data_IF_286846129976
#
_entry.id   IF_286846129976
#
_cell.length_a   1.000
_cell.length_b   1.000
_cell.length_c   1.000
_cell.angle_alpha   90.00
_cell.angle_beta   90.00
_cell.angle_gamma   90.00
#
_symmetry.space_group_name_H-M   'P 1'
#
loop_
_entity.id
_entity.type
_entity.pdbx_description
1 polymer ?
#
# COMPACT_ATOMS: atom_id res chain seq x y z
N UNK A 1 -53.94 0.45 8.55
CA UNK A 1 -53.24 0.77 7.33
C UNK A 1 -52.28 0.27 7.17
N UNK A 2 -52.07 -0.63 5.95
CA UNK A 2 -50.69 -1.44 5.45
C UNK A 2 -49.89 -0.77 4.83
N UNK A 3 -49.06 -0.30 6.29
CA UNK A 3 -47.62 0.35 5.58
C UNK A 3 -46.71 0.14 4.27
N UNK A 4 -47.32 0.84 3.16
CA UNK A 4 -46.59 0.47 1.75
C UNK A 4 -45.25 0.51 2.11
N UNK A 5 -44.56 -0.50 1.85
CA UNK A 5 -43.21 -0.86 1.48
C UNK A 5 -42.26 -0.19 0.85
N UNK A 6 -41.41 0.98 1.11
CA UNK A 6 -40.56 2.13 0.68
C UNK A 6 -39.28 1.45 -0.68
N UNK A 7 -39.41 1.35 -2.04
CA UNK A 7 -38.74 0.64 -2.40
C UNK A 7 -37.31 1.37 -2.78
N UNK A 8 -36.18 0.73 -2.41
CA UNK A 8 -35.05 1.51 -2.20
C UNK A 8 -34.43 0.94 -3.23
N UNK A 9 -33.82 1.48 -4.17
CA UNK A 9 -32.94 0.97 -5.00
C UNK A 9 -31.40 1.72 -4.80
N UNK A 10 -30.67 0.41 -5.25
CA UNK A 10 -29.12 0.31 -5.19
C UNK A 10 -28.46 -0.21 -6.13
N UNK A 11 -27.09 1.01 -6.67
CA UNK A 11 -26.24 0.48 -7.26
C UNK A 11 -25.11 -0.96 -6.74
N UNK A 12 -25.30 -1.68 -7.53
CA UNK A 12 -24.39 -2.92 -7.05
C UNK A 12 -22.85 -2.78 -7.69
N UNK A 13 -22.97 -1.68 -7.98
CA UNK A 13 -21.19 -1.35 -8.51
C UNK A 13 -20.21 -0.42 -7.47
N UNK A 14 -21.18 0.55 -6.63
CA UNK A 14 -20.99 1.95 -6.18
C UNK A 14 -21.55 2.04 -4.80
N UNK A 15 -22.83 1.50 -4.60
CA UNK A 15 -23.52 1.16 -3.40
C UNK A 15 -24.38 2.90 -3.15
N UNK A 16 -24.49 3.28 -3.96
CA UNK A 16 -25.36 5.01 -4.00
C UNK A 16 -26.94 4.04 -4.50
N UNK A 17 -27.65 5.04 -3.50
CA UNK A 17 -28.95 4.69 -3.01
C UNK A 17 -29.68 5.53 -3.77
N UNK A 18 -31.05 4.77 -4.83
CA UNK A 18 -31.92 5.81 -5.42
C UNK A 18 -33.12 5.94 -4.76
N UNK A 19 -34.17 6.73 -5.31
CA UNK A 19 -35.58 6.33 -5.25
C UNK A 19 -36.31 5.98 -6.28
N UNK A 20 -35.74 5.92 -7.03
CA UNK A 20 -36.31 4.81 -8.67
C UNK A 20 -34.89 4.05 -9.25
N UNK A 21 -35.64 3.06 -9.49
CA UNK A 21 -34.98 2.62 -10.72
C UNK A 21 -34.32 2.93 -11.79
N UNK A 22 -32.69 3.41 -12.14
CA UNK A 22 -32.58 3.88 -13.76
C UNK A 22 -31.90 2.91 -14.47
N UNK A 23 -31.78 3.21 -15.49
CA UNK A 23 -30.53 1.94 -16.55
C UNK A 23 -29.03 2.23 -16.08
N UNK A 24 -29.06 3.33 -15.63
CA UNK A 24 -27.29 4.06 -15.60
C UNK A 24 -27.13 4.64 -13.94
N UNK A 25 -26.63 4.32 -13.63
CA UNK A 25 -26.03 4.83 -12.24
C UNK A 25 -25.37 6.25 -12.74
N UNK A 26 -26.33 7.35 -12.00
CA UNK A 26 -25.65 8.97 -12.32
C UNK A 26 -24.22 8.83 -11.38
N UNK A 27 -24.01 8.00 -10.16
CA UNK A 27 -22.58 8.35 -9.80
C UNK A 27 -21.60 7.68 -10.45
N UNK A 28 -21.66 6.16 -10.61
CA UNK A 28 -20.38 5.37 -11.49
C UNK A 28 -20.70 5.17 -12.82
N UNK A 29 -21.65 5.79 -13.58
CA UNK A 29 -21.64 5.71 -14.68
C UNK A 29 -22.08 4.10 -15.30
N UNK A 30 -22.39 2.98 -14.49
CA UNK A 30 -22.79 2.18 -15.00
C UNK A 30 -23.83 1.39 -14.91
N UNK A 31 -24.26 0.89 -16.59
CA UNK A 31 -24.82 0.32 -16.64
C UNK A 31 -26.02 -1.08 -16.31
N UNK A 32 -26.80 -0.84 -16.03
CA UNK A 32 -27.84 -2.11 -15.26
C UNK A 32 -26.92 -2.82 -13.81
N UNK A 33 -26.74 -1.61 -13.31
CA UNK A 33 -26.04 -2.01 -11.84
C UNK A 33 -26.91 -1.54 -11.01
N UNK A 34 -27.99 -1.08 -11.23
CA UNK A 34 -29.03 -0.46 -10.10
C UNK A 34 -30.28 -1.75 -10.11
N UNK A 35 -30.41 -2.54 -8.69
CA UNK A 35 -31.24 -2.91 -8.18
C UNK A 35 -31.62 -2.80 -7.35
N UNK A 36 -33.14 -3.73 -6.86
CA UNK A 36 -34.11 -2.86 -5.88
C UNK A 36 -33.86 -3.59 -4.95
N UNK A 37 -33.68 -3.27 -3.53
CA UNK A 37 -33.37 -3.83 -2.17
C UNK A 37 -34.74 -3.65 -1.54
N UNK A 38 -35.16 -4.87 -0.72
CA UNK A 38 -36.36 -4.97 0.26
C UNK A 38 -36.14 -4.12 1.38
N UNK A 39 -36.82 -3.51 1.84
CA UNK A 39 -36.30 -2.53 3.28
C UNK A 39 -36.63 -3.76 4.02
N UNK A 40 -35.49 -4.59 4.33
CA UNK A 40 -36.03 -5.70 5.81
C UNK A 40 -36.75 -4.89 6.68
N UNK A 41 -37.93 -5.35 7.58
CA UNK A 41 -38.76 -4.80 8.54
C UNK A 41 -37.55 -4.63 9.63
N UNK A 42 -37.63 -3.05 9.59
CA UNK A 42 -37.25 -2.49 11.10
C UNK A 42 -38.36 -3.41 11.73
N UNK A 43 -37.31 -4.17 12.56
CA UNK A 43 -38.15 -4.29 13.91
C UNK A 43 -39.36 -3.85 13.71
N UNK A 44 -40.75 -4.43 14.05
CA UNK A 44 -41.96 -4.25 14.13
C UNK A 44 -42.19 -3.97 15.35
N UNK A 45 -42.23 -2.47 16.51
CA UNK A 45 -42.43 -2.51 17.79
C UNK A 45 -43.98 -3.50 17.80
N UNK A 46 -43.45 -4.50 18.68
CA UNK A 46 -44.81 -5.42 19.36
C UNK A 46 -45.12 -4.61 20.63
N UNK A 47 -46.79 -3.96 20.08
CA UNK A 47 -47.40 -3.36 21.20
C UNK A 47 -47.19 -4.59 22.60
N UNK A 48 -47.20 -3.98 23.72
CA UNK A 48 -47.11 -4.96 24.57
C UNK A 48 -46.08 -3.78 26.06
N UNK A 49 -46.25 -2.83 26.44
CA UNK A 49 -46.40 -2.85 27.63
C UNK A 49 -44.36 -3.07 28.33
N UNK A 50 -43.69 -2.74 28.25
CA UNK A 50 -42.27 -2.99 28.42
C UNK A 50 -41.34 -1.25 28.64
N UNK A 51 -41.67 -0.49 29.41
CA UNK A 51 -40.47 0.54 29.73
C UNK A 51 -39.29 -0.31 29.47
N UNK A 52 -38.94 0.23 27.77
CA UNK A 52 -37.47 -0.72 27.19
C UNK A 52 -36.31 0.08 28.35
N UNK A 53 -35.66 -0.75 29.42
CA UNK A 53 -34.26 0.04 29.84
C UNK A 53 -33.57 0.12 28.21
N UNK A 54 -33.38 1.55 27.98
CA UNK A 54 -32.72 1.76 26.92
C UNK A 54 -30.98 1.73 27.89
N UNK A 55 -30.01 0.48 27.66
CA UNK A 55 -29.19 0.22 27.98
C UNK A 55 -28.25 1.05 26.71
N UNK A 56 -28.32 2.37 26.42
CA UNK A 56 -27.50 3.11 25.80
C UNK A 56 -26.08 3.35 27.10
N UNK A 57 -25.18 3.41 26.52
CA UNK A 57 -23.68 3.67 27.18
C UNK A 57 -23.63 5.44 27.22
N UNK A 58 -23.99 5.58 28.78
CA UNK A 58 -24.23 7.44 29.10
C UNK A 58 -22.95 8.15 28.50
N UNK A 59 -23.31 9.25 27.47
CA UNK A 59 -22.27 10.03 27.25
C UNK A 59 -21.41 10.45 28.46
N UNK A 60 -20.28 10.34 27.89
CA UNK A 60 -19.40 11.13 28.97
C UNK A 60 -18.67 12.14 28.39
N UNK A 61 -18.34 13.00 29.05
CA UNK A 61 -16.98 14.27 28.43
C UNK A 61 -16.05 13.62 27.88
N UNK A 62 -15.63 14.24 27.19
CA UNK A 62 -14.19 14.26 26.80
C UNK A 62 -12.71 13.98 27.39
N UNK A 63 -13.25 15.40 28.30
CA UNK A 63 -12.39 15.41 29.64
C UNK A 63 -12.32 14.80 30.73
N UNK A 64 -13.42 13.43 30.24
CA UNK A 64 -13.36 12.49 31.62
C UNK A 64 -13.15 11.31 30.85
N UNK A 65 -12.90 11.17 29.63
CA UNK A 65 -12.44 9.83 28.66
C UNK A 65 -10.80 9.52 29.30
N UNK A 66 -10.94 8.29 30.45
CA UNK A 66 -9.73 8.18 30.21
C UNK A 66 -8.53 7.63 29.12
N UNK A 67 -7.81 7.88 29.09
CA UNK A 67 -6.62 7.45 27.91
C UNK A 67 -6.75 5.71 28.10
N UNK A 68 -7.39 4.87 27.78
CA UNK A 68 -7.25 3.72 27.74
C UNK A 68 -5.88 3.69 26.71
N UNK A 69 -5.02 3.07 27.26
CA UNK A 69 -3.64 2.37 26.53
C UNK A 69 -3.99 1.00 26.34
N UNK A 70 -4.23 1.40 24.85
CA UNK A 70 -4.85 0.29 24.16
C UNK A 70 -3.61 -1.03 23.97
N UNK A 71 -3.43 -1.84 24.91
CA UNK A 71 -2.63 -2.50 25.07
C UNK A 71 -2.49 -3.46 23.43
N UNK A 72 -1.25 -3.21 22.34
CA UNK A 72 -1.44 -3.52 21.13
C UNK A 72 -0.73 -5.47 21.27
N UNK A 73 -0.80 -6.03 20.53
CA UNK A 73 -0.38 -7.37 20.39
C UNK A 73 0.31 -7.38 18.84
N UNK A 74 1.43 -7.44 19.44
CA UNK A 74 2.90 -7.55 18.73
C UNK A 74 2.01 -8.72 17.94
N UNK A 75 2.59 -8.58 16.42
CA UNK A 75 2.11 -9.57 14.93
C UNK A 75 3.73 -10.90 14.98
N UNK A 76 4.63 -10.14 15.45
CA UNK A 76 6.31 -10.68 15.34
C UNK A 76 6.44 -10.60 14.27
N UNK A 77 5.68 -9.72 13.58
CA UNK A 77 6.23 -9.21 12.15
C UNK A 77 6.68 -7.63 12.42
N UNK A 78 7.65 -7.29 12.57
CA UNK A 78 8.25 -5.62 13.10
C UNK A 78 7.97 -4.92 12.06
N UNK A 79 7.73 -5.07 10.76
CA UNK A 79 7.56 -4.23 9.85
C UNK A 79 5.70 -4.23 9.59
N UNK A 80 5.37 -5.30 9.66
CA UNK A 80 3.81 -5.12 10.10
C UNK A 80 2.76 -4.74 10.94
N UNK A 81 4.26 -4.36 12.14
CA UNK A 81 3.69 -3.51 13.27
C UNK A 81 3.72 -2.28 13.22
N UNK A 82 4.66 -1.96 12.62
CA UNK A 82 4.72 -0.67 12.35
C UNK A 82 3.69 0.00 11.79
N UNK A 83 3.53 -0.86 10.53
CA UNK A 83 1.99 -0.48 9.45
C UNK A 83 1.01 -0.31 10.07
N UNK A 84 0.42 -1.08 11.27
CA UNK A 84 -0.54 -1.61 11.76
C UNK A 84 -0.08 -0.02 13.21
N UNK A 85 0.77 0.39 13.35
CA UNK A 85 0.86 1.58 13.99
C UNK A 85 1.07 1.03 15.49
N UNK A 86 1.80 -0.47 15.76
CA UNK A 86 2.42 -0.95 16.73
C UNK A 86 1.74 -1.98 17.09
N UNK A 87 1.13 -2.64 16.20
CA UNK A 87 0.49 -3.83 16.33
C UNK A 87 -1.09 -4.27 16.34
N UNK A 88 -1.46 -5.38 16.38
CA UNK A 88 -2.87 -5.20 16.40
C UNK A 88 -3.94 -4.55 17.89
N UNK A 89 -4.87 -3.77 17.38
CA UNK A 89 -5.59 -3.39 18.04
C UNK A 89 -6.57 -3.86 18.84
N UNK A 90 -6.90 -4.37 20.20
CA UNK A 90 -7.94 -5.25 20.70
C UNK A 90 -9.32 -4.48 19.80
N UNK A 91 -10.14 -5.27 19.78
CA UNK A 91 -11.55 -5.12 19.09
C UNK A 91 -11.69 -4.52 17.76
N UNK A 92 -10.73 -4.61 17.25
CA UNK A 92 -11.05 -4.18 15.27
C UNK A 92 -10.59 -4.80 14.51
N UNK A 93 -10.94 -4.24 13.60
CA UNK A 93 -11.12 -5.20 12.39
C UNK A 93 -10.31 -3.94 11.37
N UNK A 94 -9.40 -4.98 10.54
CA UNK A 94 -7.95 -4.64 9.24
C UNK A 94 -8.63 -5.65 8.77
N UNK A 95 -8.37 -4.97 7.58
CA UNK A 95 -8.82 -5.76 5.97
C UNK A 95 -7.40 -5.53 5.02
N UNK A 96 -7.13 -6.25 4.78
CA UNK A 96 -5.74 -7.05 3.39
C UNK A 96 -6.48 -7.20 2.18
N UNK A 97 -6.42 -5.80 1.60
CA UNK A 97 -6.80 -5.81 0.11
C UNK A 97 -5.73 -6.13 -0.75
N UNK A 98 -5.38 -6.93 -1.70
CA UNK A 98 -4.89 -7.00 -2.74
C UNK A 98 -4.77 -7.84 -4.07
N UNK A 99 -4.41 -7.88 -5.22
CA UNK A 99 -4.75 -8.78 -6.40
C UNK A 99 -4.35 -10.40 -6.20
N UNK A 100 -5.20 -11.26 -6.19
CA UNK A 100 -5.11 -12.70 -6.57
C UNK A 100 -3.48 -13.11 -6.70
N UNK A 101 -2.97 -13.94 -5.55
CA UNK A 101 -1.79 -14.33 -5.79
C UNK A 101 -0.68 -13.26 -5.18
N UNK A 102 -0.81 -12.19 -5.12
CA UNK A 102 0.16 -11.52 -4.54
C UNK A 102 0.61 -11.95 -2.24
N UNK A 103 -0.01 -13.12 -2.49
CA UNK A 103 0.82 -13.33 -1.02
C UNK A 103 -0.18 -13.41 0.19
N UNK A 104 -1.09 -12.93 0.19
CA UNK A 104 -2.39 -12.48 1.87
C UNK A 104 -2.18 -13.64 2.52
N UNK A 105 -2.79 -14.47 2.06
CA UNK A 105 -2.93 -15.85 2.52
C UNK A 105 -2.02 -16.02 3.26
N UNK A 106 -0.36 -16.05 2.66
CA UNK A 106 0.88 -16.27 3.26
C UNK A 106 1.24 -15.63 4.30
N UNK A 107 0.80 -14.62 3.79
CA UNK A 107 1.39 -13.42 5.48
C UNK A 107 0.50 -13.63 6.47
N UNK A 108 -0.89 -14.28 6.86
CA UNK A 108 -1.50 -14.18 7.22
C UNK A 108 -1.00 -15.31 8.45
N UNK A 109 -0.95 -16.47 7.68
CA UNK A 109 -0.11 -17.76 8.05
C UNK A 109 1.55 -17.48 8.80
N UNK A 110 2.15 -16.35 8.24
CA UNK A 110 3.18 -15.99 8.85
C UNK A 110 2.88 -15.29 10.36
N UNK A 111 1.76 -14.23 10.26
CA UNK A 111 1.45 -14.14 11.61
C UNK A 111 0.96 -15.18 12.36
N UNK A 112 0.73 -15.87 11.83
CA UNK A 112 -0.38 -17.04 12.97
C UNK A 112 0.83 -18.22 13.26
N UNK A 113 1.98 -18.03 12.55
CA UNK A 113 3.07 -18.94 13.03
C UNK A 113 3.57 -17.97 14.50
N UNK A 114 4.28 -16.67 13.94
CA UNK A 114 4.83 -15.93 15.42
C UNK A 114 3.74 -15.89 16.59
N UNK A 115 2.55 -15.94 16.42
CA UNK A 115 1.61 -15.83 17.14
C UNK A 115 1.35 -17.30 18.14
N UNK A 116 1.30 -18.34 17.11
CA UNK A 116 1.49 -19.57 17.83
C UNK A 116 2.64 -19.61 18.78
N UNK A 117 4.02 -19.30 18.27
CA UNK A 117 5.02 -19.48 18.56
C UNK A 117 5.25 -19.04 20.30
N UNK A 118 4.72 -17.93 20.30
CA UNK A 118 4.35 -16.42 21.00
C UNK A 118 3.01 -17.35 22.74
N UNK A 119 3.03 -18.36 22.16
CA UNK A 119 1.74 -19.17 22.76
C UNK A 119 0.43 -18.69 22.59
N UNK A 120 0.22 -17.86 21.82
CA UNK A 120 -1.46 -17.02 21.43
C UNK A 120 -2.47 -18.16 20.70
N UNK A 121 -3.62 -18.45 21.34
CA UNK A 121 -4.59 -19.04 20.18
C UNK A 121 -4.83 -18.08 18.70
N UNK A 122 -4.56 -19.12 18.29
CA UNK A 122 -5.63 -17.97 16.76
C UNK A 122 -6.69 -18.80 15.95
N UNK A 123 -7.63 -18.29 15.71
CA UNK A 123 -8.78 -18.93 14.79
C UNK A 123 -8.37 -18.29 13.71
N UNK A 124 -8.37 -19.18 12.62
CA UNK A 124 -8.26 -19.20 11.50
C UNK A 124 -9.33 -19.89 10.52
N UNK A 125 -10.08 -18.82 9.95
CA UNK A 125 -11.79 -19.40 8.88
C UNK A 125 -10.95 -19.16 7.76
N UNK A 126 -11.25 -20.11 7.00
CA UNK A 126 -11.52 -20.14 5.23
C UNK A 126 -12.34 -20.90 4.55
N UNK A 127 -12.95 -19.91 3.79
CA UNK A 127 -13.87 -20.65 2.62
C UNK A 127 -13.62 -20.95 1.45
N UNK A 128 -12.13 -20.29 0.81
CA UNK A 128 -11.45 -20.60 -0.32
C UNK A 128 -10.94 -21.88 -0.28
N UNK A 129 -9.86 -22.15 0.53
CA UNK A 129 -9.12 -23.24 0.65
C UNK A 129 -9.67 -24.42 1.68
N UNK A 130 -9.41 -25.88 1.62
CA UNK A 130 -9.75 -26.95 2.28
C UNK A 130 -8.79 -26.53 3.86
N UNK A 131 -9.02 -27.12 4.81
CA UNK A 131 -8.31 -27.50 5.76
C UNK A 131 -6.79 -28.03 5.68
N UNK A 132 -6.69 -29.53 4.56
CA UNK A 132 -5.69 -29.88 4.01
C UNK A 132 -5.03 -29.57 3.28
N UNK A 133 -5.77 -28.42 2.17
CA UNK A 133 -4.83 -27.75 1.57
C UNK A 133 -3.88 -26.46 2.42
N UNK A 134 -4.55 -25.91 3.73
CA UNK A 134 -3.89 -24.64 4.39
C UNK A 134 -2.72 -25.41 5.24
N UNK A 135 -3.11 -26.52 5.73
CA UNK A 135 -2.20 -27.26 6.92
C UNK A 135 -0.98 -27.60 5.77
N UNK A 136 -0.82 -27.83 4.38
CA UNK A 136 0.36 -28.12 3.55
C UNK A 136 0.97 -27.13 3.70
N UNK A 137 0.25 -25.78 3.53
CA UNK A 137 1.06 -24.48 3.53
C UNK A 137 1.75 -24.38 4.49
N UNK A 138 0.80 -24.12 5.96
CA UNK A 138 1.44 -24.03 6.79
C UNK A 138 2.44 -24.90 7.82
N UNK A 139 2.68 -25.85 6.78
CA UNK A 139 4.06 -27.13 6.97
C UNK A 139 5.33 -26.67 6.07
N UNK A 140 4.68 -26.12 5.56
CA UNK A 140 5.82 -25.23 4.43
C UNK A 140 7.06 -24.16 4.84
N UNK A 141 5.96 -23.28 5.73
CA UNK A 141 6.67 -22.35 6.88
C UNK A 141 6.96 -22.71 8.06
N UNK A 142 6.87 -23.92 8.42
CA UNK A 142 7.18 -24.55 9.74
C UNK A 142 5.92 -24.25 10.44
N UNK A 143 4.79 -24.09 10.39
CA UNK A 143 3.90 -23.56 11.17
C UNK A 143 2.90 -25.10 12.11
N UNK A 144 3.09 -25.61 13.01
CA UNK A 144 2.56 -27.12 13.36
C UNK A 144 2.10 -26.55 14.74
N UNK A 145 1.28 -26.09 14.98
CA UNK A 145 0.94 -25.85 16.41
C UNK A 145 -0.63 -26.11 16.76
N UNK A 146 -0.88 -26.60 18.26
CA UNK A 146 -2.14 -26.96 18.67
C UNK A 146 -2.96 -25.47 19.16
N UNK A 147 -2.03 -24.64 18.90
CA UNK A 147 -3.00 -22.94 19.17
C UNK A 147 -3.65 -23.02 17.92
N UNK A 148 -3.58 -23.09 16.66
CA UNK A 148 -3.97 -22.56 15.55
C UNK A 148 -5.35 -23.55 15.56
N UNK A 149 -6.32 -22.75 15.33
CA UNK A 149 -7.63 -23.56 14.95
C UNK A 149 -7.93 -22.72 13.81
N UNK A 150 -7.99 -24.31 12.95
CA UNK A 150 -8.77 -23.95 11.49
C UNK A 150 -10.17 -24.12 11.11
N UNK A 151 -11.26 -23.82 10.81
CA UNK A 151 -12.21 -23.80 10.34
C UNK A 151 -12.45 -23.30 8.97
N UNK A 152 -13.83 -24.46 8.22
CA UNK A 152 -14.04 -23.74 7.51
C UNK A 152 -15.27 -23.11 6.86
N UNK A 153 -15.98 -22.66 7.92
CA UNK A 153 -17.17 -22.26 8.53
C UNK A 153 -17.49 -20.92 7.17
N UNK A 154 -18.56 -20.90 6.54
CA UNK A 154 -18.91 -19.29 6.10
C UNK A 154 -20.08 -18.29 6.40
N UNK A 155 -21.08 -18.55 7.46
CA UNK A 155 -21.57 -18.35 8.07
C UNK A 155 -21.15 -16.78 8.91
N UNK A 156 -21.26 -15.74 9.20
CA UNK A 156 -21.03 -14.63 9.80
C UNK A 156 -21.69 -14.84 11.23
N UNK A 157 -23.04 -15.36 10.87
CA UNK A 157 -23.05 -15.67 12.73
C UNK A 157 -23.00 -17.01 13.17
N UNK A 158 -22.45 -18.01 12.81
CA UNK A 158 -21.79 -19.14 13.40
C UNK A 158 -20.08 -18.53 13.96
N UNK A 159 -19.80 -17.68 12.80
CA UNK A 159 -18.14 -17.46 12.57
C UNK A 159 -18.57 -16.18 14.19
N UNK A 160 -19.04 -15.68 14.23
CA UNK A 160 -19.48 -14.79 15.69
C UNK A 160 -19.51 -15.32 16.75
N UNK A 161 -20.34 -16.78 16.84
CA UNK A 161 -20.95 -17.45 17.82
C UNK A 161 -19.45 -17.98 18.01
N UNK A 162 -18.63 -18.53 17.27
CA UNK A 162 -17.62 -19.13 17.59
C UNK A 162 -16.62 -18.67 17.98
N UNK A 163 -16.19 -17.34 17.80
CA UNK A 163 -15.41 -16.36 18.38
C UNK A 163 -15.42 -16.23 20.04
N UNK A 164 -16.51 -15.87 20.42
CA UNK A 164 -17.65 -15.78 21.31
C UNK A 164 -17.06 -17.17 22.77
N UNK A 165 -17.13 -18.26 21.98
CA UNK A 165 -17.01 -19.89 22.68
C UNK A 165 -15.57 -19.86 22.90
N UNK A 166 -14.40 -19.74 21.53
CA UNK A 166 -13.59 -20.47 21.76
C UNK A 166 -12.26 -18.71 22.59
N UNK A 167 -12.52 -17.70 22.25
CA UNK A 167 -12.34 -16.57 22.79
C UNK A 167 -10.80 -16.66 22.05
N UNK A 168 -10.56 -17.07 21.28
CA UNK A 168 -8.98 -16.44 20.51
C UNK A 168 -8.36 -15.43 20.38
N UNK A 169 -7.51 -15.17 20.96
CA UNK A 169 -6.45 -13.86 20.63
C UNK A 169 -6.20 -13.23 19.82
N UNK A 170 -6.44 -13.90 18.28
CA UNK A 170 -6.87 -13.35 16.84
C UNK A 170 -7.51 -14.08 16.12
N UNK A 171 -8.20 -12.96 14.99
CA UNK A 171 -9.08 -13.98 14.21
C UNK A 171 -8.63 -13.56 12.91
N UNK A 172 -8.46 -14.64 12.01
CA UNK A 172 -8.33 -14.36 10.56
C UNK A 172 -9.45 -14.72 9.57
N UNK A 173 -9.48 -14.35 8.79
CA UNK A 173 -11.00 -14.70 7.62
C UNK A 173 -10.33 -14.56 6.71
N UNK A 174 -9.97 -15.59 5.77
CA UNK A 174 -9.72 -15.49 4.18
C UNK A 174 -10.37 -16.82 3.51
N UNK A 175 -11.42 -15.98 2.70
CA UNK A 175 -11.57 -14.65 2.27
C UNK A 175 -12.60 -14.08 2.49
N UNK A 176 -12.93 -12.29 2.98
CA UNK A 176 -14.27 -11.83 3.33
C UNK A 176 -15.27 -12.50 1.97
N UNK A 177 -15.16 -12.69 0.81
CA UNK A 177 -15.94 -12.91 -0.56
C UNK A 177 -16.49 -13.89 0.16
N UNK A 178 -16.28 -15.06 0.49
CA UNK A 178 -16.64 -16.45 0.78
C UNK A 178 -17.59 -16.51 2.40
N UNK A 179 -17.78 -15.54 2.99
CA UNK A 179 -18.26 -15.17 3.61
C UNK A 179 -19.78 -15.00 3.52
N UNK A 180 -20.94 -15.35 4.05
CA UNK A 180 -22.37 -15.09 3.66
C UNK A 180 -23.19 -14.88 5.11
N UNK A 181 -24.10 -14.18 4.68
CA UNK A 181 -25.01 -14.26 5.53
C UNK A 181 -26.22 -15.06 5.38
N UNK A 182 -26.63 -16.14 6.25
CA UNK A 182 -28.31 -16.40 5.83
C UNK A 182 -29.31 -16.39 5.25
N UNK A 183 -29.67 -15.04 6.05
CA UNK A 183 -30.83 -14.25 6.21
C UNK A 183 -30.74 -13.70 4.71
N UNK A 184 -29.85 -13.49 4.21
CA UNK A 184 -30.11 -12.55 2.56
C UNK A 184 -29.78 -13.24 1.48
N UNK A 185 -30.66 -12.93 0.89
CA UNK A 185 -30.90 -13.45 -0.44
C UNK A 185 -30.00 -13.91 -1.64
N UNK A 186 -29.29 -13.16 -1.15
CA UNK A 186 -27.90 -12.98 -2.46
C UNK A 186 -26.88 -13.35 -1.84
N UNK A 187 -25.99 -13.93 -3.16
CA UNK A 187 -25.36 -14.77 -3.33
C UNK A 187 -23.66 -13.99 -2.68
N UNK A 188 -22.66 -14.89 -1.54
CA UNK A 188 -21.63 -14.50 -1.10
C UNK A 188 -20.53 -13.84 -2.29
N UNK A 189 -20.14 -12.86 -1.62
CA UNK A 189 -19.23 -11.64 -2.64
C UNK A 189 -19.81 -10.55 -3.61
N UNK A 190 -21.34 -10.59 -3.27
CA UNK A 190 -21.81 -9.45 -3.45
C UNK A 190 -21.82 -8.05 -2.67
N UNK A 191 -21.84 -7.27 -3.14
CA UNK A 191 -21.72 -5.70 -2.25
C UNK A 191 -22.50 -5.89 -0.95
N UNK A 192 -23.86 -6.30 -1.06
CA UNK A 192 -24.34 -6.40 0.25
C UNK A 192 -24.23 -7.55 0.97
N UNK A 193 -23.76 -8.64 0.69
CA UNK A 193 -23.33 -9.83 1.15
C UNK A 193 -22.43 -9.34 2.37
N UNK A 194 -21.08 -8.31 1.36
CA UNK A 194 -19.85 -8.10 2.23
C UNK A 194 -19.93 -6.99 2.94
N UNK A 195 -21.10 -6.15 2.83
CA UNK A 195 -21.12 -4.82 3.71
C UNK A 195 -21.55 -5.64 4.82
N UNK A 196 -22.58 -6.54 4.80
CA UNK A 196 -23.35 -6.73 6.52
C UNK A 196 -22.86 -7.84 6.88
N UNK A 197 -21.81 -8.53 6.51
CA UNK A 197 -20.94 -9.75 6.98
C UNK A 197 -20.03 -8.96 7.50
N UNK A 198 -19.36 -7.83 7.01
CA UNK A 198 -18.38 -7.09 7.62
C UNK A 198 -18.97 -6.17 8.70
N UNK A 199 -20.14 -5.81 9.00
CA UNK A 199 -20.72 -5.31 9.81
C UNK A 199 -20.88 -6.08 11.32
N UNK A 200 -21.08 -7.22 10.84
CA UNK A 200 -21.47 -8.46 12.13
C UNK A 200 -20.31 -8.66 12.61
N UNK A 201 -19.16 -9.36 11.16
CA UNK A 201 -17.31 -8.72 12.08
C UNK A 201 -17.36 -7.73 12.77
N UNK A 202 -17.39 -6.90 12.63
CA UNK A 202 -16.95 -4.74 13.17
C UNK A 202 -17.47 -5.21 14.76
N UNK A 203 -18.61 -5.71 14.30
CA UNK A 203 -19.71 -5.56 16.21
C UNK A 203 -18.83 -7.00 16.66
N UNK A 204 -18.58 -8.01 16.05
CA UNK A 204 -18.34 -9.05 17.11
C UNK A 204 -17.45 -8.18 17.44
N UNK A 205 -15.99 -7.93 17.08
CA UNK A 205 -14.73 -7.69 17.48
C UNK A 205 -14.68 -6.47 18.14
N UNK A 206 -15.63 -5.51 17.98
CA UNK A 206 -16.14 -4.57 19.08
C UNK A 206 -16.87 -5.11 20.62
N UNK A 207 -17.55 -6.46 20.15
CA UNK A 207 -17.73 -7.07 21.28
C UNK A 207 -17.32 -7.89 22.75
N UNK A 208 -16.20 -8.75 21.84
CA UNK A 208 -15.14 -9.58 22.24
C UNK A 208 -14.27 -8.88 22.72
N UNK A 209 -13.87 -7.46 21.95
CA UNK A 209 -12.64 -7.56 22.24
C UNK A 209 -11.39 -7.86 21.36
N UNK A 210 -11.60 -8.91 20.94
CA UNK A 210 -10.97 -9.66 20.05
C UNK A 210 -10.02 -9.13 18.60
N UNK A 211 -8.64 -8.66 18.05
CA UNK A 211 -8.91 -8.02 17.27
C UNK A 211 -9.23 -9.17 16.00
N UNK A 212 -10.15 -8.94 14.53
CA UNK A 212 -9.95 -9.55 13.41
C UNK A 212 -9.52 -9.41 12.68
N UNK A 213 -8.85 -9.85 11.70
CA UNK A 213 -8.05 -9.62 10.42
C UNK A 213 -8.49 -9.93 9.47
N UNK A 214 -9.05 -9.70 7.93
CA UNK A 214 -9.59 -10.53 7.25
C UNK A 214 -8.95 -10.07 5.53
N UNK A 215 -8.64 -10.82 4.61
CA UNK A 215 -8.31 -10.67 3.56
C UNK A 215 -9.43 -10.39 2.51
N UNK A 216 -9.08 -9.84 1.41
CA UNK A 216 -10.01 -9.06 0.26
C UNK A 216 -9.39 -9.26 -1.09
N UNK A 217 -9.88 -9.99 -2.24
CA UNK A 217 -9.35 -9.65 -3.34
C UNK A 217 -10.16 -8.48 -4.16
N UNK A 218 -8.98 -7.57 -4.62
CA UNK A 218 -8.94 -6.47 -5.63
C UNK A 218 -8.93 -7.25 -7.13
N UNK A 219 -10.19 -7.22 -7.83
CA UNK A 219 -10.31 -7.29 -9.24
C UNK A 219 -10.37 -5.92 -9.73
N UNK A 220 -9.10 -5.45 -11.10
CA UNK A 220 -9.00 -4.51 -12.14
C UNK A 220 -9.91 -4.31 -12.62
N UNK A 221 -11.32 -5.14 -12.75
CA UNK A 221 -12.37 -5.11 -13.45
C UNK A 221 -13.79 -5.14 -12.86
N UNK A 222 -13.76 -4.56 -11.76
CA UNK A 222 -14.73 -3.77 -11.67
C UNK A 222 -16.37 -4.55 -11.47
N UNK A 223 -16.31 -5.92 -11.35
CA UNK A 223 -17.14 -7.21 -11.83
C UNK A 223 -17.36 -7.51 -10.57
N UNK A 224 -16.59 -7.34 -9.66
CA UNK A 224 -16.70 -7.77 -8.33
C UNK A 224 -16.38 -6.39 -7.33
N UNK A 225 -17.07 -6.58 -6.30
CA UNK A 225 -17.61 -5.31 -5.51
C UNK A 225 -15.96 -5.53 -4.80
N UNK A 226 -15.20 -3.93 -5.22
CA UNK A 226 -13.87 -4.37 -4.51
C UNK A 226 -13.86 -4.23 -3.61
N UNK A 227 -12.16 -4.20 -2.42
CA UNK A 227 -12.11 -3.78 -1.44
C UNK A 227 -12.93 -2.26 -0.86
N UNK A 228 -12.39 -1.08 -2.17
CA UNK A 228 -13.09 0.11 -1.49
C UNK A 228 -14.86 0.34 -1.08
N UNK A 229 -15.37 -0.34 -0.97
CA UNK A 229 -16.50 -0.32 -0.91
C UNK A 229 -16.97 -0.83 0.66
N UNK A 230 -15.61 -1.66 1.04
CA UNK A 230 -15.72 -1.91 2.67
C UNK A 230 -14.45 -1.29 3.70
N UNK A 231 -13.66 -0.20 2.77
CA UNK A 231 -12.98 0.47 2.91
C UNK A 231 -13.39 1.60 4.29
N UNK A 232 -14.54 2.22 4.04
CA UNK A 232 -14.92 3.07 4.79
C UNK A 232 -15.44 2.51 5.95
N UNK A 233 -16.26 0.88 6.09
CA UNK A 233 -16.82 -0.23 7.27
C UNK A 233 -15.25 0.23 8.40
N UNK A 234 -14.15 -0.85 7.68
CA UNK A 234 -12.98 -1.18 8.63
C UNK A 234 -12.60 -0.03 9.51
N UNK A 235 -11.74 -0.47 10.46
CA UNK A 235 -11.20 0.47 11.30
C UNK A 235 -9.45 0.50 10.77
N UNK A 236 -8.90 -0.10 10.00
CA UNK A 236 -7.88 -0.37 8.78
C UNK A 236 -7.95 -0.91 7.72
N UNK A 237 -7.17 -0.33 6.94
CA UNK A 237 -6.98 -1.03 5.55
C UNK A 237 -5.63 -0.98 4.93
N UNK A 238 -5.29 -2.22 4.65
CA UNK A 238 -3.82 -2.51 4.23
C UNK A 238 -3.89 -2.58 2.76
N UNK A 239 -3.36 -2.36 1.71
CA UNK A 239 -3.38 -3.19 0.31
C UNK A 239 -1.57 -3.83 0.17
N UNK A 240 -1.87 -5.24 -0.29
CA UNK A 240 -0.05 -5.76 -0.57
C UNK A 240 -0.73 -6.00 -1.59
N UNK A 241 0.86 -4.98 -2.45
CA UNK A 241 1.23 -5.07 -3.98
C UNK A 241 1.85 -5.49 -4.04
N UNK A 242 2.54 -6.40 -5.17
CA UNK A 242 3.51 -6.73 -5.86
C UNK A 242 3.30 -7.20 -7.29
N UNK A 243 4.40 -6.99 -8.59
CA UNK A 243 4.14 -7.46 -9.48
C UNK A 243 4.98 -8.92 -9.95
N UNK A 244 4.30 -9.76 -10.87
CA UNK A 244 5.19 -11.06 -10.98
C UNK A 244 6.45 -10.65 -11.44
N UNK A 245 6.75 -9.35 -11.74
CA UNK A 245 8.46 -9.80 -12.08
C UNK A 245 9.61 -9.14 -10.82
N UNK A 246 8.37 -8.66 -10.22
CA UNK A 246 9.25 -7.76 -8.66
C UNK A 246 9.56 -9.12 -7.49
N UNK A 247 10.40 -9.53 -7.19
CA UNK A 247 11.02 -10.04 -6.03
C UNK A 247 10.25 -9.55 -4.88
N UNK A 248 10.15 -8.01 -4.70
CA UNK A 248 9.43 -7.59 -3.26
C UNK A 248 7.91 -7.59 -3.27
N UNK A 249 7.14 -7.32 -2.47
CA UNK A 249 6.13 -7.17 -2.20
C UNK A 249 5.60 -6.17 -0.98
N UNK A 250 5.03 -5.17 -1.41
CA UNK A 250 4.64 -4.17 -0.73
C UNK A 250 3.76 -3.84 0.34
N UNK A 251 3.73 -3.54 1.03
CA UNK A 251 2.40 -3.97 2.38
C UNK A 251 2.28 -2.19 2.89
N UNK A 252 0.97 -1.36 2.59
CA UNK A 252 1.10 -0.37 2.77
C UNK A 252 -0.28 0.08 3.14
N UNK A 253 -0.14 1.04 4.68
CA UNK A 253 -1.44 1.65 5.37
C UNK A 253 -2.28 2.54 4.40
N UNK A 254 -3.26 2.14 3.78
CA UNK A 254 -4.62 3.14 3.13
C UNK A 254 -5.31 3.82 4.48
N UNK A 255 -5.78 3.17 5.45
CA UNK A 255 -6.60 4.08 6.33
C UNK A 255 -6.05 3.13 7.67
N UNK A 256 -5.96 4.05 8.65
CA UNK A 256 -5.45 3.45 10.33
C UNK A 256 -5.99 4.64 11.05
N UNK A 257 -7.13 3.98 11.94
CA UNK A 257 -7.71 4.88 12.97
C UNK A 257 -6.65 4.95 13.62
N UNK A 258 -5.66 3.95 13.89
CA UNK A 258 -4.37 3.87 15.13
C UNK A 258 -3.26 3.72 15.00
N UNK A 259 -3.00 5.00 13.70
CA UNK A 259 -1.41 4.80 13.47
C UNK A 259 -1.32 6.08 12.52
N UNK A 260 -0.07 5.99 11.80
CA UNK A 260 -0.05 6.84 10.84
C UNK A 260 0.11 6.33 9.55
N UNK A 261 -0.94 7.08 8.67
CA UNK A 261 -0.64 6.50 7.18
C UNK A 261 0.17 6.90 6.29
N UNK A 262 0.56 5.74 5.37
CA UNK A 262 1.73 5.85 4.59
C UNK A 262 2.61 5.46 4.95
N UNK A 263 2.71 4.13 6.02
CA UNK A 263 3.79 3.62 6.14
C UNK A 263 3.54 1.93 5.47
N UNK A 264 5.00 1.52 5.02
CA UNK A 264 5.32 0.67 4.17
C UNK A 264 6.05 -0.38 4.86
N UNK A 265 5.38 -1.38 4.36
CA UNK A 265 6.31 -2.83 4.90
C UNK A 265 7.15 -3.79 3.65
N UNK A 266 7.99 -4.00 3.65
CA UNK A 266 8.35 -4.73 1.97
C UNK A 266 8.85 -6.04 2.99
N UNK A 267 8.29 -7.21 1.82
CA UNK A 267 8.40 -8.52 2.07
C UNK A 267 9.26 -8.93 0.49
N UNK A 268 9.99 -10.04 0.99
CA UNK A 268 10.22 -11.02 -0.35
C UNK A 268 9.54 -12.54 -0.18
N UNK A 269 9.35 -12.63 -1.13
CA UNK A 269 8.56 -14.09 -1.33
C UNK A 269 10.02 -15.42 -1.55
N UNK A 270 9.95 -15.90 -0.85
CA UNK A 270 10.53 -17.16 -0.73
C UNK A 270 10.18 -18.71 -0.83
N UNK A 271 11.23 -19.83 -1.41
CA UNK A 271 10.27 -21.07 -1.33
C UNK A 271 9.44 -21.49 0.37
N UNK A 272 9.96 -21.03 0.73
CA UNK A 272 9.41 -21.64 2.61
C UNK A 272 8.41 -20.16 3.42
N UNK A 273 7.83 -19.46 2.05
CA UNK A 273 7.22 -18.54 2.90
C UNK A 273 7.49 -16.96 2.73
N UNK A 274 7.05 -15.59 3.52
CA UNK A 274 7.21 -14.51 3.02
C UNK A 274 8.27 -13.77 4.51
N UNK A 275 9.34 -13.40 4.27
CA UNK A 275 9.95 -12.84 5.01
C UNK A 275 9.95 -11.39 4.84
N UNK A 276 10.12 -10.74 6.34
CA UNK A 276 10.36 -9.20 6.33
C UNK A 276 11.74 -8.92 5.74
N UNK A 277 11.63 -7.05 4.59
CA UNK A 277 13.10 -6.85 4.58
C UNK A 277 13.30 -6.12 5.57
N UNK A 278 14.36 -6.22 6.34
CA UNK A 278 14.47 -5.35 7.33
C UNK A 278 15.72 -3.87 6.70
N UNK A 279 16.87 -4.48 5.66
CA UNK A 279 17.28 -3.62 5.66
C UNK A 279 17.34 -2.92 4.16
N UNK A 280 15.79 -1.77 4.54
CA UNK A 280 14.90 -1.07 3.77
C UNK A 280 16.02 -0.37 2.40
N UNK A 281 17.24 0.15 3.04
CA UNK A 281 18.09 1.45 2.59
C UNK A 281 18.87 0.90 1.29
N UNK A 282 18.65 -0.43 0.74
CA UNK A 282 19.49 -1.24 -0.31
C UNK A 282 18.87 -1.69 -1.50
N UNK A 283 17.35 -2.10 -0.90
CA UNK A 283 16.49 -2.89 -1.53
C UNK A 283 16.65 -2.36 -3.08
N UNK A 284 16.16 -0.93 -3.63
CA UNK A 284 16.32 -0.24 -4.82
C UNK A 284 17.60 -0.04 -5.52
N UNK A 285 18.88 -0.41 -4.76
CA UNK A 285 20.16 0.01 -5.36
C UNK A 285 20.80 -1.24 -5.70
N UNK A 286 21.12 -1.19 -6.72
CA UNK A 286 21.74 -2.60 -7.37
C UNK A 286 23.35 -2.39 -6.96
N UNK A 287 24.09 -3.80 -6.42
CA UNK A 287 24.99 -3.53 -5.51
C UNK A 287 26.06 -3.39 -7.01
N UNK A 288 26.80 -2.45 -6.29
CA UNK A 288 28.29 -0.96 -7.37
C UNK A 288 27.10 -0.49 -8.20
N UNK A 289 26.00 -0.10 -7.86
CA UNK A 289 25.66 0.81 -9.09
C UNK A 289 26.18 2.24 -8.88
N UNK A 290 27.29 3.10 -7.70
CA UNK A 290 27.58 4.02 -7.46
C UNK A 290 28.84 4.19 -8.32
N UNK A 291 29.14 2.64 -8.91
CA UNK A 291 30.65 2.43 -10.05
C UNK A 291 30.22 2.57 -11.43
N UNK A 292 29.25 2.84 -12.09
CA UNK A 292 28.62 2.36 -13.28
C UNK A 292 28.26 3.74 -13.76
N UNK A 293 28.66 4.07 -14.94
CA UNK A 293 28.43 5.14 -15.92
C UNK A 293 26.76 4.92 -15.93
N UNK A 294 25.99 5.95 -16.26
CA UNK A 294 24.36 6.24 -16.09
C UNK A 294 23.73 5.50 -14.96
N UNK A 295 24.16 5.29 -14.18
CA UNK A 295 23.31 4.77 -12.87
C UNK A 295 23.49 6.22 -11.60
N UNK A 296 22.90 6.06 -10.95
CA UNK A 296 22.76 7.46 -9.79
C UNK A 296 21.53 7.19 -9.42
N UNK A 297 21.97 7.54 -7.79
CA UNK A 297 21.35 7.23 -6.60
C UNK A 297 20.31 8.56 -6.37
N UNK A 298 19.06 8.43 -6.20
CA UNK A 298 17.95 9.52 -5.78
C UNK A 298 16.90 9.30 -4.45
N UNK A 299 15.81 9.81 -4.60
CA UNK A 299 15.02 9.23 -3.75
C UNK A 299 13.65 9.77 -3.97
N UNK A 300 12.67 9.21 -4.31
CA UNK A 300 11.22 9.11 -4.43
C UNK A 300 10.27 9.29 -3.28
N UNK A 301 9.05 9.85 -3.07
CA UNK A 301 8.33 10.22 -1.54
C UNK A 301 7.31 8.63 -2.47
N UNK A 302 6.96 8.43 -1.69
CA UNK A 302 6.15 6.95 -1.72
C UNK A 302 5.02 7.34 -0.65
N UNK A 303 3.67 8.14 -0.56
CA UNK A 303 2.95 8.42 0.63
C UNK A 303 3.16 9.91 1.34
N UNK A 304 3.63 9.20 2.57
CA UNK A 304 4.70 10.26 3.63
C UNK A 304 6.07 9.69 3.84
N UNK A 305 6.58 8.67 3.48
CA UNK A 305 7.95 7.75 3.24
C UNK A 305 8.58 8.53 2.25
N UNK A 306 10.05 8.36 2.35
CA UNK A 306 11.05 8.56 1.35
C UNK A 306 11.81 7.31 0.52
N UNK A 307 11.79 6.99 -0.79
CA UNK A 307 12.54 5.35 -1.13
C UNK A 307 13.56 6.05 -1.29
N UNK A 308 14.74 5.27 -1.19
CA UNK A 308 16.10 5.49 -2.19
C UNK A 308 15.55 4.60 -3.74
N UNK A 309 16.11 5.15 -4.47
CA UNK A 309 15.67 4.42 -5.79
C UNK A 309 16.91 4.48 -6.54
N UNK A 310 17.45 3.57 -7.34
CA UNK A 310 18.65 3.82 -8.61
C UNK A 310 18.05 4.31 -9.89
N UNK A 311 18.18 5.61 -10.13
CA UNK A 311 17.82 5.80 -11.79
C UNK A 311 18.82 5.23 -12.71
N UNK A 312 18.58 4.26 -13.74
CA UNK A 312 19.66 4.53 -14.64
C UNK A 312 19.35 4.94 -16.37
N UNK A 313 20.33 5.64 -17.15
CA UNK A 313 20.41 5.67 -18.71
C UNK A 313 21.43 4.92 -19.32
N UNK A 314 21.09 4.32 -20.12
CA UNK A 314 21.96 3.95 -21.50
C UNK A 314 22.18 4.95 -22.79
N UNK A 315 22.92 5.76 -23.10
CA UNK A 315 23.01 6.47 -24.05
C UNK A 315 24.15 6.14 -25.27
N UNK A 316 23.09 5.52 -26.20
CA UNK A 316 24.27 4.57 -27.63
C UNK A 316 24.33 5.83 -28.60
N UNK A 317 25.22 5.73 -29.37
CA UNK A 317 25.35 6.39 -30.30
C UNK A 317 23.89 5.86 -31.74
N UNK A 318 23.04 6.77 -32.28
CA UNK A 318 21.86 5.69 -32.92
C UNK A 318 22.40 5.48 -34.41
N UNK A 319 22.40 4.00 -34.99
CA UNK A 319 22.40 3.19 -36.10
C UNK A 319 21.24 3.82 -37.62
N UNK A 320 20.28 4.34 -36.45
CA UNK A 320 18.81 4.43 -37.14
C UNK A 320 19.24 6.24 -37.66
N UNK A 321 18.21 6.21 -38.85
CA UNK A 321 17.27 7.53 -39.07
C UNK A 321 16.53 8.24 -38.29
N UNK A 322 16.37 7.80 -37.15
CA UNK A 322 15.67 8.64 -36.08
C UNK A 322 15.98 7.92 -34.32
N UNK A 323 16.72 8.70 -33.53
CA UNK A 323 17.26 7.97 -32.49
C UNK A 323 15.88 7.48 -31.39
N UNK A 324 15.67 6.73 -31.22
CA UNK A 324 15.10 5.89 -29.86
C UNK A 324 14.96 6.76 -28.47
N UNK A 325 13.85 6.65 -28.33
CA UNK A 325 13.68 7.07 -26.60
C UNK A 325 12.75 6.84 -25.95
N UNK A 326 13.08 5.49 -24.86
CA UNK A 326 12.57 5.00 -23.72
C UNK A 326 12.53 4.95 -22.68
N UNK A 327 11.21 4.59 -22.30
CA UNK A 327 11.47 4.61 -20.55
C UNK A 327 11.07 3.63 -19.96
N UNK A 328 11.48 2.93 -18.71
CA UNK A 328 10.63 2.09 -17.71
C UNK A 328 10.57 2.46 -16.57
N UNK A 329 9.75 2.75 -15.87
CA UNK A 329 9.11 3.53 -14.41
C UNK A 329 9.13 4.96 -14.77
N UNK A 330 9.98 5.76 -14.97
CA UNK A 330 9.66 6.90 -15.06
C UNK A 330 8.47 7.50 -16.50
N UNK A 331 8.17 8.42 -16.51
CA UNK A 331 7.45 8.99 -17.73
C UNK A 331 8.04 8.91 -19.47
N UNK A 332 7.73 8.42 -20.45
CA UNK A 332 9.00 8.72 -21.47
C UNK A 332 8.88 10.19 -21.87
N UNK A 333 7.56 11.20 -21.94
CA UNK A 333 7.38 12.51 -22.55
C UNK A 333 8.53 13.08 -21.75
N UNK A 334 8.22 13.53 -20.00
CA UNK A 334 9.53 13.80 -19.28
C UNK A 334 10.85 13.71 -19.81
N UNK A 335 11.34 11.96 -20.01
CA UNK A 335 12.94 11.60 -20.19
C UNK A 335 13.08 12.45 -21.76
N UNK A 336 11.93 12.92 -22.43
CA UNK A 336 12.10 13.41 -23.71
C UNK A 336 12.41 14.79 -23.47
N UNK A 337 12.07 15.69 -22.76
CA UNK A 337 11.64 16.67 -22.63
C UNK A 337 13.31 17.18 -22.04
N UNK A 338 13.36 16.02 -20.86
CA UNK A 338 14.27 16.92 -20.15
C UNK A 338 15.95 16.17 -20.93
N UNK A 339 15.61 15.23 -22.08
CA UNK A 339 16.92 14.97 -23.19
C UNK A 339 16.81 16.76 -24.08
N UNK A 340 16.30 17.32 -24.08
CA UNK A 340 16.04 18.99 -25.01
C UNK A 340 16.41 19.83 -24.02
N UNK A 341 16.49 19.85 -22.45
CA UNK A 341 17.27 20.91 -21.67
C UNK A 341 18.13 20.34 -21.91
N UNK A 342 18.78 19.09 -21.01
CA UNK A 342 20.33 18.98 -21.77
C UNK A 342 21.32 19.45 -22.52
N UNK A 343 20.53 18.98 -24.21
CA UNK A 343 20.81 19.15 -25.13
C UNK A 343 21.02 20.53 -25.37
N UNK A 344 19.96 21.43 -24.59
CA UNK A 344 20.12 22.80 -25.01
C UNK A 344 20.82 23.79 -23.87
N UNK A 345 20.92 23.01 -22.60
CA UNK A 345 22.20 24.04 -21.77
C UNK A 345 23.49 22.95 -21.24
N UNK A 346 23.35 22.21 -21.28
CA UNK A 346 24.70 21.34 -21.27
C UNK A 346 25.41 21.36 -22.68
N UNK A 347 24.82 21.26 -23.56
CA UNK A 347 25.47 21.30 -24.89
C UNK A 347 26.09 19.95 -25.45
N UNK A 348 25.55 18.95 -24.84
CA UNK A 348 25.45 17.28 -25.59
C UNK A 348 24.37 17.44 -26.57
N UNK A 349 25.19 16.61 -27.70
CA UNK A 349 24.53 16.06 -29.06
C UNK A 349 23.65 14.76 -28.87
N UNK A 350 22.74 15.03 -27.72
CA UNK A 350 21.70 14.18 -28.21
C UNK A 350 20.63 13.76 -28.84
N UNK A 351 20.83 14.35 -30.03
CA UNK A 351 20.09 14.22 -31.00
C UNK A 351 20.13 12.74 -32.41
N UNK A 352 21.34 12.26 -32.10
CA UNK A 352 22.18 11.53 -32.80
C UNK A 352 22.45 10.07 -31.94
N UNK A 353 21.78 10.00 -30.67
CA UNK A 353 21.60 9.28 -29.49
C UNK A 353 20.45 8.45 -29.19
N UNK A 354 20.10 7.08 -29.20
CA UNK A 354 19.39 6.18 -28.60
C UNK A 354 19.36 6.37 -27.33
N UNK A 355 18.27 6.29 -26.72
CA UNK A 355 18.38 7.04 -25.31
C UNK A 355 17.21 6.04 -24.50
N UNK A 356 17.93 5.55 -23.33
CA UNK A 356 17.14 4.31 -22.35
C UNK A 356 17.15 5.09 -20.92
N UNK A 357 16.06 5.04 -20.70
CA UNK A 357 16.26 5.32 -19.32
C UNK A 357 15.18 4.12 -17.96
N UNK A 358 15.62 4.47 -17.07
CA UNK A 358 14.82 2.63 -15.94
C UNK A 358 15.16 2.92 -14.61
N UNK A 359 13.94 2.61 -13.92
CA UNK A 359 13.62 3.27 -12.40
C UNK A 359 13.96 1.56 -11.74
N UNK A 360 15.55 1.59 -11.20
CA UNK A 360 15.32 0.33 -10.83
C UNK A 360 14.70 -0.43 -9.93
N UNK A 361 14.57 -1.91 -9.94
CA UNK A 361 13.32 -2.34 -8.84
C UNK A 361 12.18 -2.47 -9.39
N UNK A 362 11.93 -2.26 -10.60
CA UNK A 362 10.49 -2.05 -11.05
C UNK A 362 9.67 -1.30 -10.36
N UNK A 363 10.25 0.24 -9.95
CA UNK A 363 9.18 0.91 -9.43
C UNK A 363 8.59 2.38 -10.56
N UNK A 364 7.18 2.43 -10.68
CA UNK A 364 6.94 2.94 -11.44
C UNK A 364 6.48 4.46 -10.45
N UNK A 365 7.69 5.58 -10.58
CA UNK A 365 7.33 6.94 -9.97
C UNK A 365 7.54 7.77 -11.31
N UNK A 366 6.10 8.83 -11.23
CA UNK A 366 6.50 9.78 -11.79
C UNK A 366 6.14 11.24 -10.97
N UNK A 367 7.18 11.81 -10.50
CA UNK A 367 7.42 12.96 -9.69
C UNK A 367 8.70 13.84 -9.71
N UNK A 368 8.19 14.87 -9.56
CA UNK A 368 9.63 15.86 -9.62
C UNK A 368 11.11 15.92 -9.07
N UNK A 369 10.77 15.51 -8.28
CA UNK A 369 12.25 15.01 -7.60
C UNK A 369 13.19 14.28 -8.12
N UNK A 370 12.97 13.89 -9.48
CA UNK A 370 13.42 12.74 -10.09
C UNK A 370 14.32 12.88 -11.27
N UNK A 371 13.74 14.60 -11.63
CA UNK A 371 14.27 15.12 -12.71
C UNK A 371 16.02 15.66 -13.13
N UNK A 372 16.38 15.43 -12.12
CA UNK A 372 17.52 15.91 -11.83
C UNK A 372 18.64 15.11 -11.70
N UNK A 373 18.14 13.73 -11.51
CA UNK A 373 18.56 12.52 -10.88
C UNK A 373 18.77 11.83 -12.72
N UNK A 374 17.46 11.95 -13.13
CA UNK A 374 17.45 11.38 -15.09
C UNK A 374 17.91 12.42 -15.54
N UNK A 375 18.46 13.55 -15.64
CA UNK A 375 19.31 14.08 -16.33
C UNK A 375 20.74 13.95 -15.81
N UNK A 376 20.85 13.60 -14.70
CA UNK A 376 22.54 13.36 -14.24
C UNK A 376 22.55 11.99 -14.61
N UNK A 377 22.11 11.13 -14.72
CA UNK A 377 22.41 9.96 -15.41
C UNK A 377 22.35 9.51 -16.96
N UNK A 378 21.77 10.39 -17.33
CA UNK A 378 21.71 10.76 -19.03
C UNK A 378 23.11 11.06 -19.34
N UNK A 379 23.51 12.10 -18.79
CA UNK A 379 24.97 12.82 -18.85
C UNK A 379 26.16 11.62 -18.10
N UNK A 380 26.10 11.22 -17.28
CA UNK A 380 26.79 10.32 -16.86
C UNK A 380 27.08 8.83 -18.03
N UNK A 381 25.84 8.77 -18.51
CA UNK A 381 25.89 7.60 -19.64
C UNK A 381 26.73 8.12 -20.58
N UNK A 382 26.18 9.52 -21.19
CA UNK A 382 26.86 9.98 -22.29
C UNK A 382 28.18 10.17 -22.63
N UNK A 383 28.99 10.47 -21.16
CA UNK A 383 30.34 10.82 -20.90
C UNK A 383 30.73 9.47 -20.42
N UNK A 384 30.63 8.42 -20.60
CA UNK A 384 30.98 7.19 -19.82
C UNK A 384 31.28 7.53 -18.45
N UNK A 385 31.15 8.21 -17.46
CA UNK A 385 31.90 8.68 -16.38
C UNK A 385 30.72 8.37 -15.23
N UNK A 386 31.31 7.28 -14.23
CA UNK A 386 30.35 7.56 -13.03
C UNK A 386 30.47 8.45 -12.10
N UNK A 387 29.26 8.77 -11.23
CA UNK A 387 29.17 9.69 -10.22
C UNK A 387 30.41 9.34 -9.21
N UNK A 388 30.63 10.60 -8.56
CA UNK A 388 31.52 10.52 -7.03
C UNK A 388 30.82 9.45 -6.50
N UNK A 389 31.47 8.21 -5.52
CA UNK A 389 30.87 7.41 -4.88
C UNK A 389 30.33 8.05 -3.58
N UNK A 390 29.13 7.66 -3.23
CA UNK A 390 28.68 8.72 -2.23
C UNK A 390 27.69 9.24 -2.47
N UNK A 391 27.67 9.91 -3.91
CA UNK A 391 26.73 11.02 -4.21
C UNK A 391 25.14 10.70 -5.09
N UNK A 392 24.14 11.02 -4.47
CA UNK A 392 23.19 10.98 -4.93
C UNK A 392 22.34 12.30 -5.20
N UNK A 393 21.52 12.87 -6.33
CA UNK A 393 20.83 13.40 -6.48
C UNK A 393 19.43 13.71 -6.47
N UNK A 394 18.95 14.84 -6.37
CA UNK A 394 17.43 15.26 -6.18
C UNK A 394 17.18 16.89 -7.09
N UNK A 395 15.81 16.72 -7.47
CA UNK A 395 15.55 18.37 -8.00
C UNK A 395 14.78 17.95 -8.98
N UNK A 396 13.82 18.97 -9.18
CA UNK A 396 13.26 19.71 -10.27
C UNK A 396 13.89 20.26 -11.13
N UNK A 397 13.95 19.87 -12.82
CA UNK A 397 14.57 20.62 -13.49
C UNK A 397 13.49 20.95 -14.38
N UNK A 398 13.28 22.72 -14.52
CA UNK A 398 13.21 23.55 -15.24
C UNK A 398 13.22 23.50 -16.63
N UNK A 399 12.21 24.09 -17.60
CA UNK A 399 12.43 24.22 -19.06
C UNK A 399 13.68 24.94 -19.28
N UNK A 400 13.65 26.26 -18.32
CA UNK A 400 14.86 26.97 -18.57
C UNK A 400 16.18 26.70 -18.25
N UNK A 401 16.41 24.85 -17.65
CA UNK A 401 18.05 24.59 -17.19
C UNK A 401 17.67 25.10 -15.57
N UNK A 402 17.09 25.77 -14.99
CA UNK A 402 17.14 25.65 -13.79
C UNK A 402 16.33 24.47 -12.47
N UNK A 403 17.33 24.50 -11.27
CA UNK A 403 17.23 23.61 -10.41
C UNK A 403 16.14 23.79 -9.82
N UNK A 404 14.65 23.95 -9.23
CA UNK A 404 13.58 24.20 -8.52
C UNK A 404 13.44 23.24 -7.59
N UNK A 405 13.01 23.36 -6.03
CA UNK A 405 12.76 22.97 -5.08
C UNK A 405 11.90 22.08 -5.04
N UNK A 406 12.34 21.02 -4.07
CA UNK A 406 11.37 19.84 -3.99
C UNK A 406 11.01 19.80 -2.70
N UNK A 407 9.45 19.27 -2.33
CA UNK A 407 8.89 18.79 -1.02
C UNK A 407 9.53 17.53 -0.44
N UNK A 408 8.96 17.83 0.74
CA UNK A 408 9.69 17.07 1.91
C UNK A 408 11.29 16.44 1.79
N UNK A 409 11.62 17.70 1.32
CA UNK A 409 13.17 17.40 1.22
C UNK A 409 14.83 17.05 1.98
N UNK A 410 13.67 17.35 3.70
CA UNK A 410 14.65 16.94 4.91
C UNK A 410 14.26 15.20 4.62
N UNK A 411 13.00 14.65 4.38
CA UNK A 411 12.73 13.26 4.63
C UNK A 411 13.91 12.30 3.42
N UNK A 412 13.54 13.13 2.50
CA UNK A 412 14.71 12.50 1.53
C UNK A 412 15.64 11.98 2.24
N UNK A 413 16.42 13.57 2.50
CA UNK A 413 18.08 13.31 2.75
C UNK A 413 17.74 12.46 4.03
N UNK A 414 17.06 12.34 4.72
CA UNK A 414 17.11 11.39 6.29
C UNK A 414 17.23 9.71 5.52
N UNK A 415 16.55 9.71 4.47
CA UNK A 415 16.51 8.39 4.06
C UNK A 415 17.88 8.02 3.56
N UNK A 416 18.41 8.83 2.46
CA UNK A 416 19.32 8.42 1.58
C UNK A 416 20.90 8.83 2.70
N UNK A 417 20.74 9.53 3.76
CA UNK A 417 21.50 9.32 4.73
C UNK A 417 21.86 7.83 5.34
N UNK A 418 20.59 7.43 6.01
CA UNK A 418 20.33 6.01 6.30
C UNK A 418 20.77 4.83 5.94
N UNK A 419 20.81 5.33 4.20
CA UNK A 419 21.39 4.07 3.39
C UNK A 419 23.00 4.12 3.05
N UNK A 420 23.51 5.05 3.92
CA UNK A 420 25.01 5.56 4.14
C UNK A 420 25.66 6.31 2.54
N UNK A 421 24.42 7.68 2.16
CA UNK A 421 24.99 8.12 0.79
C UNK A 421 25.65 9.37 2.18
N UNK A 422 26.85 10.03 0.91
CA UNK A 422 27.66 10.63 1.55
C UNK A 422 27.74 12.26 1.47
N UNK A 423 27.08 12.10 0.18
CA UNK A 423 26.67 13.79 0.00
C UNK A 423 24.98 13.56 -0.89
N UNK A 424 24.37 14.58 -0.37
CA UNK A 424 23.34 15.07 -1.52
C UNK A 424 23.36 16.26 -2.47
N UNK A 425 23.49 16.28 -3.52
CA UNK A 425 23.20 17.27 -5.00
C UNK A 425 21.88 17.54 -4.86
N UNK A 426 21.33 18.97 -4.22
CA UNK A 426 20.11 19.25 -4.60
C UNK A 426 19.82 20.80 -5.11
N UNK A 427 18.26 21.14 -5.04
CA UNK A 427 18.32 22.81 -5.45
C UNK A 427 18.25 23.35 -4.24
N UNK A 428 19.08 24.70 -4.22
CA UNK A 428 19.55 25.30 -3.21
C UNK A 428 18.70 26.29 -3.08
N UNK A 429 17.15 26.38 -2.94
CA UNK A 429 16.20 26.72 -2.11
C UNK A 429 15.94 25.46 -1.34
N UNK A 430 15.97 24.76 -1.24
CA UNK A 430 15.43 23.81 -0.23
C UNK A 430 16.75 23.91 0.48
N UNK A 431 17.83 24.68 1.01
CA UNK A 431 19.24 24.74 2.00
C UNK A 431 18.10 25.51 3.41
N UNK A 432 17.53 25.74 2.87
CA UNK A 432 17.02 26.51 4.26
C UNK A 432 15.97 26.15 5.20
N UNK A 433 15.58 24.58 4.53
CA UNK A 433 14.70 23.88 5.04
C UNK A 433 15.43 22.71 5.66
N UNK A 434 16.69 22.21 5.52
CA UNK A 434 17.28 21.13 5.42
C UNK A 434 17.79 21.51 7.35
N UNK A 435 17.70 20.17 7.90
CA UNK A 435 17.71 20.24 9.27
C UNK A 435 19.51 19.66 9.31
N UNK A 436 20.66 20.12 9.26
CA UNK A 436 22.21 19.83 9.47
C UNK A 436 22.38 18.48 9.66
N UNK A 437 22.19 17.12 9.15
CA UNK A 437 22.50 16.04 9.78
C UNK A 437 24.16 16.01 9.29
N UNK A 438 25.10 15.70 10.40
CA UNK A 438 26.44 15.46 10.27
C UNK A 438 26.61 14.41 9.51
N UNK A 439 25.74 13.24 9.14
CA UNK A 439 26.21 12.31 8.63
C UNK A 439 26.34 12.73 7.03
N UNK A 440 25.93 13.67 6.46
CA UNK A 440 25.87 13.53 5.13
C UNK A 440 25.98 14.78 4.91
N UNK A 441 27.18 15.33 3.54
CA UNK A 441 27.49 16.25 2.87
C UNK A 441 26.40 17.15 1.51
N UNK A 442 26.08 18.39 2.21
CA UNK A 442 24.38 18.84 1.15
C UNK A 442 25.54 20.17 0.41
N UNK A 443 25.07 19.47 -0.84
CA UNK A 443 25.57 20.54 -1.83
C UNK A 443 24.10 21.19 -2.45
N UNK A 444 23.75 22.77 -2.48
CA UNK A 444 23.15 23.19 -3.40
C UNK A 444 23.28 23.52 -4.70
N UNK A 445 22.35 23.94 -5.86
CA UNK A 445 22.55 23.81 -7.35
C UNK A 445 21.53 24.83 -7.41
N UNK A 446 21.69 25.91 -8.46
CA UNK A 446 20.82 26.79 -8.68
C UNK A 446 20.74 26.49 -10.45
N UNK A 447 21.23 25.48 -11.17
CA UNK A 447 21.07 25.28 -12.67
C UNK A 447 21.60 23.47 -13.33
N UNK A 448 21.08 23.20 -13.86
CA UNK A 448 21.57 21.88 -14.45
C UNK A 448 23.21 22.06 -14.94
N UNK A 449 23.80 23.22 -15.64
CA UNK A 449 25.06 23.85 -15.61
C UNK A 449 26.22 23.33 -14.70
N UNK A 450 25.29 23.89 -13.11
CA UNK A 450 26.51 23.52 -12.30
C UNK A 450 26.41 21.68 -12.27
N UNK A 451 26.39 20.89 -12.57
CA UNK A 451 26.50 19.42 -12.82
C UNK A 451 27.89 19.03 -13.37
N UNK A 452 28.13 20.22 -13.94
CA UNK A 452 29.51 19.89 -14.76
C UNK A 452 30.73 19.97 -14.20
N UNK A 453 30.50 20.15 -12.68
CA UNK A 453 31.66 20.35 -11.41
C UNK A 453 31.68 18.87 -11.22
N UNK A 454 30.89 17.73 -11.70
CA UNK A 454 30.68 16.47 -11.06
C UNK A 454 31.79 15.07 -12.14
N UNK A 455 31.51 16.18 -13.55
CA UNK A 455 31.81 15.75 -14.82
C UNK A 455 33.13 16.39 -15.75
N UNK A 456 34.44 16.05 -14.84
CA UNK A 456 35.57 16.92 -15.22
C UNK A 456 35.68 16.47 -17.02
N UNK A 457 35.51 17.70 -18.02
CA UNK A 457 35.68 17.61 -19.43
C UNK A 457 34.24 17.79 -19.93
N UNK A 458 32.89 18.02 -19.67
CA UNK A 458 32.11 18.32 -20.13
C UNK A 458 32.41 19.59 -20.87
N UNK A 459 32.46 19.90 -22.14
CA UNK A 459 32.72 21.09 -23.08
C UNK A 459 32.11 22.61 -22.77
#
# INVERSE_FOLDING_TARGET
MKKKLTRTFICQSCGESFSRWAGKCESCGNWNSIMEEFGGEKFASSNGNSRKNKSYREPIPLDKVEEESLERMGTGLKELDLVLGGGLVPGSLTLIGGEPGVGKSTLVLEVSRYLTQANKKVLYISGEESPSQIRMRAERIGLRSSNLLLTSEIYAENISAMIEGETPAVVFVDSIQTIAREALPNQAGTVTQLRECTQVLLETAKRSGIPILMTGHITKEGTIAGPKVLEHLVDTVLYFEGDRLNYYRLLRAVKNRFGAVGDLAIFEMFSGGLREVGDRNRIFVSAGAEERSGSVISAVLEGSRALTVEVQALVSKTGFAQARRMAEGPDTRRVILLAAVIEKYIKIKLGECDLFSNLAGGLNADEPALDLAICTSIISSYLDQPLPKGTCVLGEVGLSGEVRSIGQANLRVKELAGVGMKKVILPEGNLSELVQSADIQIQGIRSLNDLRSLFPGVP
#
